data_IF_573339765854
#
_entry.id   IF_573339765854
#
_cell.length_a   1.000
_cell.length_b   1.000
_cell.length_c   1.000
_cell.angle_alpha   90.00
_cell.angle_beta   90.00
_cell.angle_gamma   90.00
#
_symmetry.space_group_name_H-M   'P 1'
#
loop_
_entity.id
_entity.type
_entity.pdbx_description
1 polymer ?
#
# COMPACT_ATOMS: atom_id res chain seq x y z
N UNK A 1 20.67 14.64 4.52
CA UNK A 1 19.75 13.31 5.36
C UNK A 1 20.45 11.98 5.12
N UNK A 2 20.56 10.85 6.18
CA UNK A 2 20.94 9.69 5.95
C UNK A 2 20.07 8.73 6.13
N UNK A 3 20.24 7.40 5.33
CA UNK A 3 19.51 6.71 5.34
C UNK A 3 18.46 6.18 6.60
N UNK A 4 19.46 6.22 7.61
CA UNK A 4 18.88 6.26 9.40
C UNK A 4 18.27 6.94 9.47
N UNK A 5 18.50 8.31 9.32
CA UNK A 5 17.75 9.77 9.03
C UNK A 5 16.31 9.64 8.41
N UNK A 6 16.43 9.12 7.56
CA UNK A 6 15.05 8.48 6.89
C UNK A 6 14.55 7.40 6.97
N UNK A 7 14.87 6.86 7.63
CA UNK A 7 14.59 5.61 8.51
C UNK A 7 13.69 5.92 9.47
N UNK A 8 13.91 7.26 10.35
CA UNK A 8 13.50 7.66 11.45
C UNK A 8 12.38 8.15 11.46
N UNK A 9 12.68 8.95 10.39
CA UNK A 9 11.38 10.18 9.49
C UNK A 9 10.11 9.46 9.14
N UNK A 10 10.41 8.05 8.66
CA UNK A 10 9.21 7.12 7.58
C UNK A 10 8.68 6.41 9.61
N UNK A 11 9.33 6.13 10.35
CA UNK A 11 8.66 5.71 11.32
C UNK A 11 8.04 6.63 11.91
N UNK A 12 8.60 7.95 12.18
CA UNK A 12 6.96 9.15 12.45
C UNK A 12 5.90 9.11 11.72
N UNK A 13 6.52 9.16 10.55
CA UNK A 13 5.16 9.40 9.55
C UNK A 13 4.66 8.00 9.95
N UNK A 14 4.93 6.79 9.48
CA UNK A 14 3.95 5.86 10.12
C UNK A 14 3.03 5.70 11.39
N UNK A 15 3.88 6.13 12.71
CA UNK A 15 2.87 6.55 13.82
C UNK A 15 1.92 7.57 13.48
N UNK A 16 2.33 9.21 13.07
CA UNK A 16 1.23 9.90 12.53
C UNK A 16 0.12 9.30 11.87
N UNK A 17 0.28 8.46 10.86
CA UNK A 17 -0.58 7.70 9.75
C UNK A 17 -1.37 6.83 10.53
N UNK A 18 -0.90 6.06 11.53
CA UNK A 18 -1.33 5.35 12.38
C UNK A 18 -2.15 5.69 13.45
N UNK A 19 -2.13 6.73 14.06
CA UNK A 19 -2.80 7.29 15.07
C UNK A 19 -3.92 8.27 14.09
N UNK A 20 -3.89 8.69 12.98
CA UNK A 20 -5.02 9.14 12.18
C UNK A 20 -6.32 8.24 11.96
N UNK A 21 -5.71 6.92 11.94
CA UNK A 21 -6.59 5.60 11.98
C UNK A 21 -6.26 4.92 10.51
N UNK A 22 -5.21 5.01 9.75
CA UNK A 22 -5.12 4.58 8.71
C UNK A 22 -4.46 2.70 9.71
N UNK A 23 -5.50 1.88 8.87
CA UNK A 23 -5.23 0.62 9.02
C UNK A 23 -4.00 -0.51 9.10
N UNK A 24 -3.55 0.04 7.35
CA UNK A 24 -2.11 -0.96 7.48
C UNK A 24 -0.88 0.46 6.68
N UNK A 25 0.04 0.72 7.40
CA UNK A 25 1.25 1.36 6.78
C UNK A 25 2.36 0.06 6.88
N UNK A 26 3.04 0.17 5.60
CA UNK A 26 4.32 -0.50 5.37
C UNK A 26 5.09 0.80 4.97
N UNK A 27 6.57 0.42 5.46
CA UNK A 27 7.96 1.25 4.93
C UNK A 27 8.48 0.59 4.00
N UNK A 28 8.97 1.09 2.64
CA UNK A 28 8.77 -0.07 1.48
C UNK A 28 10.39 1.11 1.19
N UNK A 29 11.27 1.77 2.05
CA UNK A 29 12.31 2.94 1.41
C UNK A 29 13.04 2.49 0.48
N UNK A 30 13.48 3.64 -0.42
CA UNK A 30 14.60 3.21 -1.43
C UNK A 30 14.67 5.07 -1.67
N UNK A 31 15.90 5.05 -1.99
CA UNK A 31 17.20 6.50 -2.17
C UNK A 31 15.82 7.29 -3.33
N UNK A 32 15.57 8.81 -3.20
CA UNK A 32 14.91 9.48 -3.80
C UNK A 32 16.28 9.75 -5.10
N UNK A 33 15.11 10.72 -6.03
CA UNK A 33 16.11 11.28 -7.28
C UNK A 33 16.73 12.64 -7.29
N UNK A 34 17.28 12.80 -5.91
CA UNK A 34 18.68 13.75 -5.40
C UNK A 34 19.28 13.62 -5.89
N UNK A 35 20.49 14.37 -6.13
CA UNK A 35 22.07 13.58 -6.22
C UNK A 35 22.48 12.63 -5.82
N UNK A 36 23.36 12.35 -6.40
CA UNK A 36 23.91 11.18 -5.88
C UNK A 36 24.80 11.12 -4.54
N UNK A 37 25.27 12.24 -4.42
CA UNK A 37 25.75 12.33 -2.68
C UNK A 37 24.88 12.48 -1.63
N UNK A 38 23.53 12.81 -1.78
CA UNK A 38 22.49 13.12 -1.15
C UNK A 38 20.98 12.25 -1.58
N UNK A 39 21.53 11.56 -2.02
CA UNK A 39 19.78 10.16 -2.52
C UNK A 39 18.97 10.86 -1.62
N UNK A 40 19.09 10.79 0.08
CA UNK A 40 17.88 11.20 1.14
C UNK A 40 17.77 12.46 1.83
N UNK A 41 18.50 13.09 0.76
CA UNK A 41 18.30 14.57 1.01
C UNK A 41 17.12 15.36 1.21
N UNK A 42 16.40 15.54 2.33
CA UNK A 42 14.89 16.85 2.55
C UNK A 42 15.68 17.00 4.24
N UNK A 43 15.42 18.29 4.31
CA UNK A 43 15.13 19.10 5.71
C UNK A 43 13.85 20.11 5.68
N UNK A 44 13.16 20.26 4.76
CA UNK A 44 11.73 20.53 5.20
C UNK A 44 10.44 20.39 4.29
N UNK A 45 10.18 19.18 4.19
CA UNK A 45 8.73 19.23 3.99
C UNK A 45 7.83 20.04 4.56
N UNK A 46 7.22 20.90 4.01
CA UNK A 46 6.40 21.84 4.70
C UNK A 46 4.78 21.40 3.99
N UNK A 47 5.29 20.89 3.04
CA UNK A 47 3.37 20.74 2.14
C UNK A 47 3.22 19.35 1.92
N UNK A 48 1.92 19.02 1.82
CA UNK A 48 1.47 17.68 1.57
C UNK A 48 0.64 18.15 0.14
N UNK A 49 1.04 17.11 -0.70
CA UNK A 49 0.24 17.02 -2.09
C UNK A 49 -0.44 15.26 -2.71
N UNK A 50 -1.72 15.85 -2.63
CA UNK A 50 -2.27 14.17 -3.13
C UNK A 50 -1.98 14.31 -4.89
N UNK A 51 -1.82 13.16 -5.31
CA UNK A 51 -1.53 12.88 -6.79
C UNK A 51 -2.80 11.24 -7.02
N UNK A 52 -2.94 11.18 -8.44
CA UNK A 52 -3.45 9.85 -8.85
C UNK A 52 -2.86 9.35 -9.14
N UNK A 53 -2.62 7.80 -9.45
CA UNK A 53 -2.14 7.18 -10.53
C UNK A 53 -3.28 6.19 -11.44
N UNK A 54 -3.34 6.71 -12.65
CA UNK A 54 -4.55 6.01 -13.69
C UNK A 54 -4.68 4.31 -13.48
N UNK A 55 -5.84 3.92 -12.82
CA UNK A 55 -5.80 2.60 -13.01
C UNK A 55 -6.94 2.04 -12.54
N UNK A 56 -7.65 0.74 -12.49
CA UNK A 56 -8.52 0.46 -12.10
C UNK A 56 -8.33 -0.89 -11.34
N UNK A 57 -9.64 -0.77 -10.09
CA UNK A 57 -8.92 -2.47 -9.36
C UNK A 57 -9.14 -3.73 -9.79
N UNK A 58 -9.77 -3.77 -11.28
CA UNK A 58 -9.60 -5.14 -11.89
C UNK A 58 -8.28 -5.50 -12.17
N UNK A 59 -6.95 -4.56 -11.86
CA UNK A 59 -5.92 -4.70 -12.30
C UNK A 59 -4.84 -5.06 -11.16
N UNK A 60 -5.28 -5.21 -10.13
CA UNK A 60 -5.19 -5.84 -8.91
C UNK A 60 -4.97 -4.65 -7.68
N UNK A 61 -4.84 -5.00 -6.31
CA UNK A 61 -4.73 -4.65 -5.39
C UNK A 61 -3.55 -3.21 -5.76
N UNK A 62 -2.36 -3.29 -6.30
CA UNK A 62 -1.28 -1.94 -6.47
C UNK A 62 -0.87 -2.19 -7.83
N UNK A 63 -1.68 -2.01 -9.33
CA UNK A 63 -1.28 -1.87 -10.25
C UNK A 63 0.07 -0.90 -10.73
N UNK A 64 -0.28 0.77 -10.07
CA UNK A 64 0.30 1.24 -10.13
C UNK A 64 1.87 1.42 -9.60
N UNK A 65 1.92 0.44 -8.32
CA UNK A 65 2.97 0.80 -6.98
C UNK A 65 4.61 0.48 -8.03
N UNK A 66 4.71 -0.45 -8.99
CA UNK A 66 5.72 -0.49 -9.69
C UNK A 66 6.28 0.43 -10.31
N UNK A 67 5.47 1.37 -10.68
CA UNK A 67 5.85 2.64 -11.52
C UNK A 67 6.06 3.34 -10.63
N UNK A 68 5.66 3.94 -9.23
CA UNK A 68 6.00 5.00 -8.46
C UNK A 68 6.72 4.59 -7.92
N UNK A 69 7.30 3.45 -8.06
CA UNK A 69 9.03 2.80 -7.38
C UNK A 69 9.88 2.59 -8.28
N UNK A 70 9.63 2.53 -9.38
CA UNK A 70 10.49 2.78 -10.27
C UNK A 70 10.71 3.57 -11.31
N UNK A 71 9.82 4.26 -11.25
CA UNK A 71 9.18 5.54 -12.69
C UNK A 71 9.05 5.07 -14.21
N UNK A 72 8.59 5.70 -15.26
CA UNK A 72 7.99 5.24 -16.09
C UNK A 72 9.63 4.89 -17.49
N UNK A 73 9.40 4.36 -17.95
CA UNK A 73 10.11 3.87 -19.00
C UNK A 73 9.05 4.11 -20.48
N UNK A 74 10.62 4.60 -21.69
CA UNK A 74 9.79 4.82 -22.73
C UNK A 74 9.92 6.27 -23.13
N UNK A 75 8.79 6.43 -24.42
CA UNK A 75 8.62 7.28 -24.66
C UNK A 75 9.19 8.82 -24.12
N UNK A 76 8.59 8.74 -22.25
CA UNK A 76 8.67 10.15 -21.89
C UNK A 76 9.33 9.12 -20.88
N UNK A 77 10.74 9.11 -20.24
CA UNK A 77 11.43 8.31 -19.23
C UNK A 77 11.57 9.64 -18.14
N UNK A 78 11.16 8.82 -16.75
CA UNK A 78 10.95 9.53 -15.66
C UNK A 78 11.50 8.96 -14.80
N UNK A 79 12.46 8.57 -14.20
CA UNK A 79 13.16 8.34 -13.18
C UNK A 79 12.68 8.07 -11.82
N UNK A 80 12.18 6.73 -10.99
CA UNK A 80 11.49 6.94 -9.65
C UNK A 80 12.21 7.60 -8.76
N UNK A 81 11.86 7.70 -7.78
CA UNK A 81 10.43 7.33 -7.09
C UNK A 81 9.34 8.50 -7.65
N UNK A 82 8.24 8.29 -8.11
CA UNK A 82 7.47 9.53 -8.37
C UNK A 82 6.34 9.75 -7.68
N UNK A 83 6.58 9.29 -5.93
CA UNK A 83 5.88 9.82 -4.93
C UNK A 83 6.76 9.47 -4.00
N UNK A 84 6.54 10.37 -2.74
CA UNK A 84 6.78 10.02 -1.79
C UNK A 84 6.50 8.78 -0.66
N UNK A 85 5.04 8.69 -0.96
CA UNK A 85 4.17 8.06 -0.47
C UNK A 85 3.17 7.04 -1.36
N UNK A 86 2.21 5.84 -1.27
CA UNK A 86 1.39 5.25 -2.41
C UNK A 86 0.75 4.99 -1.43
N UNK A 87 -0.73 5.25 -2.10
CA UNK A 87 -1.92 4.08 -1.20
C UNK A 87 -2.66 3.15 -2.15
N UNK A 88 -2.49 1.99 -2.19
CA UNK A 88 -3.61 1.47 -3.11
C UNK A 88 -4.84 1.16 -2.71
N UNK A 89 -5.67 0.36 -3.46
CA UNK A 89 -7.11 -0.06 -3.64
C UNK A 89 -6.80 -1.18 -2.31
N UNK A 90 -6.33 -1.61 -1.93
CA UNK A 90 -5.76 -2.74 -0.60
C UNK A 90 -5.90 -1.41 0.82
N UNK A 91 -5.82 0.00 0.27
CA UNK A 91 -5.95 0.73 1.92
C UNK A 91 -4.82 0.63 2.57
N UNK A 92 -3.51 0.17 2.37
CA UNK A 92 -1.85 -0.07 2.94
C UNK A 92 -1.49 1.45 2.33
N UNK A 93 -1.29 2.21 3.35
CA UNK A 93 -0.37 3.42 2.88
C UNK A 93 1.12 2.71 3.28
N UNK A 94 1.99 3.16 1.79
CA UNK A 94 3.07 2.58 1.72
C UNK A 94 4.20 4.30 1.47
N UNK A 95 5.15 4.02 2.86
CA UNK A 95 6.32 4.89 2.31
C UNK A 95 6.99 4.66 1.77
N UNK A 96 7.40 5.35 0.04
CA UNK A 96 8.69 4.78 -0.66
C UNK A 96 9.84 5.72 -0.52
N UNK A 97 10.20 6.69 0.02
CA UNK A 97 10.94 7.76 0.14
C UNK A 97 10.95 9.16 0.79
N UNK A 98 11.93 9.27 1.84
CA UNK A 98 12.00 10.68 2.50
C UNK A 98 12.49 11.85 1.85
N UNK A 99 13.62 10.83 0.86
CA UNK A 99 14.26 11.78 -0.31
C UNK A 99 13.41 12.80 -1.24
N UNK A 100 13.93 13.25 -2.14
CA UNK A 100 13.49 13.89 -3.22
C UNK A 100 12.56 13.13 -4.65
N UNK A 101 11.16 13.11 -4.51
CA UNK A 101 10.76 12.07 -5.70
C UNK A 101 10.18 12.78 -6.48
N UNK A 102 9.73 12.73 -7.83
CA UNK A 102 9.59 13.14 -9.04
C UNK A 102 8.10 13.25 -9.08
N UNK A 103 7.61 13.80 -8.26
CA UNK A 103 5.86 14.06 -8.21
C UNK A 103 4.91 15.52 -8.88
N UNK A 104 5.56 16.63 -8.26
CA UNK A 104 5.24 17.80 -7.81
C UNK A 104 5.22 18.36 -9.84
N UNK A 105 6.39 18.58 -10.69
CA UNK A 105 6.76 19.16 -11.61
C UNK A 105 6.12 20.71 -11.50
N UNK A 106 6.08 21.47 -12.14
CA UNK A 106 5.65 22.70 -12.79
C UNK A 106 4.61 23.48 -11.69
N UNK A 107 4.30 24.12 -10.88
CA UNK A 107 3.33 24.66 -10.20
C UNK A 107 3.85 25.80 -9.42
N UNK A 108 3.10 26.16 -8.49
CA UNK A 108 3.45 27.41 -7.30
C UNK A 108 3.32 28.57 -7.61
N UNK A 109 3.43 29.24 -6.76
CA UNK A 109 4.08 29.40 -5.80
C UNK A 109 3.12 29.01 -4.61
N UNK A 110 3.33 28.37 -3.53
CA UNK A 110 2.11 27.86 -2.38
C UNK A 110 2.48 28.74 -1.50
N UNK A 111 2.08 29.45 -0.82
CA UNK A 111 2.37 30.25 0.36
C UNK A 111 1.30 29.81 1.66
N UNK A 112 1.53 29.40 2.57
CA UNK A 112 0.61 29.28 4.01
C UNK A 112 1.02 30.74 5.04
N UNK A 113 0.76 31.10 5.66
CA UNK A 113 0.91 32.09 7.30
C UNK A 113 1.20 31.13 7.75
N UNK A 114 2.68 31.43 8.55
CA UNK A 114 2.84 30.80 9.32
C UNK A 114 4.07 29.82 9.13
N UNK A 115 3.61 29.09 8.10
CA UNK A 115 4.55 28.00 6.78
C UNK A 115 4.77 27.69 5.63
N UNK A 116 5.38 29.11 5.55
CA UNK A 116 6.26 29.47 4.61
C UNK A 116 6.26 29.26 3.77
N UNK A 117 6.42 29.37 1.94
CA UNK A 117 6.15 29.24 0.67
C UNK A 117 7.16 28.47 0.09
N UNK A 118 6.30 27.56 -0.61
CA UNK A 118 6.74 26.42 -1.42
C UNK A 118 7.74 27.27 -2.52
N UNK A 119 8.47 27.64 -3.49
CA UNK A 119 8.49 28.49 -4.64
C UNK A 119 8.27 28.27 -5.82
N UNK A 120 7.82 28.98 -6.71
CA UNK A 120 7.74 28.43 -8.39
C UNK A 120 8.45 27.46 -9.13
N UNK A 121 7.69 26.37 -9.27
CA UNK A 121 8.31 25.33 -10.24
C UNK A 121 9.28 24.63 -9.57
N UNK A 122 9.50 24.41 -8.06
CA UNK A 122 10.33 23.88 -7.35
C UNK A 122 10.06 23.37 -6.16
N UNK A 123 8.66 22.27 -6.47
CA UNK A 123 8.10 21.74 -5.39
C UNK A 123 8.92 20.40 -4.74
N UNK A 124 9.51 19.66 -5.34
CA UNK A 124 10.17 18.64 -5.07
C UNK A 124 10.98 18.45 -3.30
N UNK A 125 11.42 19.71 -3.22
CA UNK A 125 11.97 19.64 -2.15
C UNK A 125 11.34 20.13 -1.09
N UNK A 126 10.05 20.33 -0.90
CA UNK A 126 9.06 20.47 0.28
C UNK A 126 8.42 20.19 0.26
N UNK A 127 7.23 19.06 -0.74
CA UNK A 127 6.36 18.25 -0.92
C UNK A 127 6.40 17.77 -0.57
N UNK A 128 5.71 16.59 0.28
CA UNK A 128 5.41 15.03 0.35
C UNK A 128 4.49 14.99 -0.53
N UNK A 129 4.73 14.19 -1.52
CA UNK A 129 3.70 13.54 -2.33
C UNK A 129 3.05 12.20 -2.61
N UNK A 130 1.84 12.12 -2.26
CA UNK A 130 1.49 10.62 -2.59
C UNK A 130 0.44 10.74 -3.47
N UNK A 131 0.91 9.15 -3.60
CA UNK A 131 0.00 8.72 -5.43
C UNK A 131 -0.45 7.74 -4.98
N UNK A 132 -2.50 8.08 -5.46
CA UNK A 132 -3.06 6.65 -4.90
C UNK A 132 -3.86 6.18 -6.08
N UNK A 133 -4.28 5.04 -6.00
CA UNK A 133 -4.92 4.36 -7.12
C UNK A 133 -5.89 4.82 -7.73
N UNK A 134 -6.22 4.80 -8.78
CA UNK A 134 -7.91 5.25 -9.15
C UNK A 134 -7.39 6.52 -10.39
N UNK A 135 -8.85 6.87 -10.16
CA UNK A 135 -8.53 8.17 -11.48
C UNK A 135 -9.43 8.10 -12.56
N UNK A 136 -9.47 6.53 -12.80
CA UNK A 136 -10.56 6.27 -14.35
C UNK A 136 -12.15 5.87 -13.87
N UNK A 137 -12.18 6.03 -12.35
CA UNK A 137 -13.77 5.28 -12.13
C UNK A 137 -13.50 6.43 -10.48
N UNK A 138 -14.76 7.16 -9.95
CA UNK A 138 -15.00 7.61 -8.80
C UNK A 138 -14.93 6.76 -7.61
N UNK A 139 -13.98 7.40 -6.77
CA UNK A 139 -13.72 6.74 -5.27
C UNK A 139 -14.85 5.80 -4.64
N UNK A 140 -14.55 5.10 -4.25
CA UNK A 140 -15.54 4.24 -2.89
C UNK A 140 -15.33 5.22 -1.76
N UNK A 141 -16.30 5.21 -0.97
CA UNK A 141 -16.09 6.28 0.15
C UNK A 141 -14.69 5.75 1.17
N UNK A 142 -14.58 4.34 1.26
CA UNK A 142 -13.74 3.92 1.96
C UNK A 142 -12.16 3.95 1.36
N UNK A 143 -11.92 4.70 0.15
CA UNK A 143 -10.71 5.21 -0.55
C UNK A 143 -10.64 6.49 -0.51
N UNK A 144 -11.73 7.20 -0.22
CA UNK A 144 -11.91 8.18 0.30
C UNK A 144 -11.58 8.79 1.61
N UNK A 145 -12.04 7.99 2.71
CA UNK A 145 -11.60 7.91 4.21
C UNK A 145 -10.32 7.44 4.31
N UNK A 146 -10.08 6.99 3.97
CA UNK A 146 -8.34 6.20 3.80
C UNK A 146 -7.64 7.43 2.87
N UNK A 147 -7.76 7.81 2.35
CA UNK A 147 -7.04 8.99 1.26
C UNK A 147 -7.06 10.30 2.79
N UNK A 148 -8.30 10.57 3.22
CA UNK A 148 -8.26 11.35 3.68
C UNK A 148 -7.76 11.71 5.32
N UNK A 149 -7.29 10.27 6.16
CA UNK A 149 -6.74 9.64 6.67
C UNK A 149 -5.33 9.62 6.72
N UNK A 150 -5.07 9.43 5.03
CA UNK A 150 -3.56 9.38 5.19
C UNK A 150 -3.11 11.02 5.01
N UNK A 151 -3.96 12.17 4.57
CA UNK A 151 -3.59 13.25 4.35
C UNK A 151 -3.63 14.11 6.12
N UNK A 152 -4.46 13.51 7.34
CA UNK A 152 -5.20 13.82 8.57
C UNK A 152 -3.11 13.47 9.17
N UNK A 153 -2.70 12.36 8.81
CA UNK A 153 -1.56 12.02 9.05
C UNK A 153 -0.05 12.44 8.54
N UNK A 154 -0.34 12.90 7.55
CA UNK A 154 0.75 13.73 6.57
C UNK A 154 1.06 14.92 7.20
N UNK A 155 -0.60 15.90 7.84
CA UNK A 155 -0.51 17.06 8.56
C UNK A 155 -0.04 16.98 10.01
N UNK A 156 -0.12 16.00 10.85
CA UNK A 156 0.34 15.87 11.93
C UNK A 156 2.19 15.63 12.02
N UNK A 157 2.59 14.59 10.88
CA UNK A 157 3.89 14.31 11.03
C UNK A 157 4.56 15.56 10.36
N UNK A 158 4.26 16.36 9.51
CA UNK A 158 4.49 17.89 9.02
C UNK A 158 4.73 18.86 10.30
N UNK A 159 3.74 18.91 11.27
CA UNK A 159 4.06 19.11 12.42
C UNK A 159 5.28 19.02 13.28
N UNK A 160 5.28 17.39 13.58
CA UNK A 160 6.52 17.14 14.05
C UNK A 160 7.60 17.38 13.42
N UNK A 161 7.72 17.34 12.36
CA UNK A 161 9.02 17.53 11.54
C UNK A 161 9.73 18.80 11.47
N UNK A 162 8.81 19.62 11.94
CA UNK A 162 8.94 20.91 11.89
C UNK A 162 8.68 21.51 13.11
N UNK A 163 8.81 20.86 14.56
CA UNK A 163 8.67 21.36 15.89
C UNK A 163 7.75 22.18 16.06
N UNK A 164 6.30 21.81 15.46
CA UNK A 164 5.14 21.90 15.81
C UNK A 164 3.78 21.87 15.75
N UNK A 165 3.05 22.60 16.34
CA UNK A 165 1.58 21.92 15.72
C UNK A 165 0.97 20.93 14.92
N UNK A 166 0.63 20.62 14.39
CA UNK A 166 0.30 19.50 13.39
C UNK A 166 -0.03 20.85 12.04
N UNK A 167 -0.08 20.58 10.95
CA UNK A 167 -0.11 21.41 10.10
C UNK A 167 -1.45 21.80 9.85
N UNK A 168 -2.07 23.21 9.37
CA UNK A 168 -2.75 23.40 9.00
C UNK A 168 -3.81 22.40 7.84
N UNK A 169 -4.58 22.77 7.78
CA UNK A 169 -5.36 22.05 6.33
C UNK A 169 -5.17 22.70 4.79
N UNK A 170 -4.59 23.59 4.62
CA UNK A 170 -4.18 24.60 3.69
C UNK A 170 -2.40 23.95 3.13
N UNK A 171 -1.97 23.49 3.97
CA UNK A 171 -0.61 22.42 3.97
C UNK A 171 -0.66 21.32 2.95
N UNK A 172 -1.84 20.40 3.03
CA UNK A 172 -2.39 19.91 2.25
C UNK A 172 -3.46 20.00 1.03
N UNK A 173 -2.81 19.44 -0.09
CA UNK A 173 -3.35 19.92 -0.88
C UNK A 173 -3.75 18.91 -2.34
N UNK A 174 -4.50 19.23 -3.87
CA UNK A 174 -4.41 18.24 -4.50
C UNK A 174 -3.83 18.96 -5.69
N UNK A 175 -3.07 17.62 -6.87
CA UNK A 175 -1.90 18.18 -7.69
C UNK A 175 -2.41 19.11 -8.79
N UNK A 176 -3.88 19.60 -9.01
CA UNK A 176 -4.43 20.61 -9.82
C UNK A 176 -4.88 21.85 -8.77
N UNK A 177 -4.94 21.99 -7.56
CA UNK A 177 -5.32 22.68 -6.25
C UNK A 177 -4.22 22.29 -5.30
N UNK A 178 -4.08 23.11 -4.71
CA UNK A 178 -3.33 24.85 -4.99
C UNK A 178 -2.17 24.83 -6.36
N UNK A 179 -1.60 23.62 -6.67
CA UNK A 179 -0.09 24.02 -6.93
C UNK A 179 -0.53 23.54 -8.54
N UNK A 180 -1.21 23.13 -9.16
CA UNK A 180 -0.39 23.33 -10.94
C UNK A 180 -1.70 23.36 -11.63
N UNK A 181 -2.68 24.54 -11.64
CA UNK A 181 -4.01 25.06 -11.80
C UNK A 181 -4.10 25.01 -12.93
N UNK A 182 -3.67 25.13 -13.75
CA UNK A 182 -3.80 25.09 -15.09
C UNK A 182 -3.13 23.78 -16.41
N UNK A 183 -2.31 22.81 -15.49
CA UNK A 183 -1.43 22.24 -15.61
C UNK A 183 -2.32 20.59 -16.02
N UNK A 184 -3.04 20.68 -14.20
CA UNK A 184 -3.42 19.10 -13.90
C UNK A 184 -4.98 19.26 -13.85
N UNK A 185 -5.39 17.86 -13.73
CA UNK A 185 -7.06 17.88 -13.41
C UNK A 185 -7.36 17.82 -11.91
N UNK A 186 -8.18 17.85 -11.51
CA UNK A 186 -9.10 17.02 -10.38
C UNK A 186 -9.39 15.52 -10.36
N UNK A 187 -9.17 15.01 -9.62
CA UNK A 187 -9.60 13.69 -9.57
C UNK A 187 -11.30 13.20 -10.17
N UNK A 188 -11.63 12.57 -10.60
CA UNK A 188 -13.23 12.28 -10.98
C UNK A 188 -13.71 12.45 -9.38
N UNK A 189 -14.70 13.59 -9.12
CA UNK A 189 -15.83 13.43 -8.37
C UNK A 189 -14.91 14.29 -7.05
N UNK A 190 -13.61 14.17 -6.87
CA UNK A 190 -12.62 14.93 -5.78
C UNK A 190 -11.64 16.38 -6.05
N UNK A 191 -12.41 17.25 -5.67
CA UNK A 191 -11.13 18.60 -5.77
C UNK A 191 -10.99 18.65 -4.58
N UNK A 192 -9.70 19.53 -4.57
CA UNK A 192 -8.91 19.79 -2.97
C UNK A 192 -9.96 20.38 -2.11
N UNK A 193 -11.05 21.15 -2.22
CA UNK A 193 -11.79 21.61 -1.35
C UNK A 193 -12.34 20.28 -0.84
N UNK A 194 -12.96 19.48 -1.22
CA UNK A 194 -13.30 18.74 -0.93
C UNK A 194 -12.56 17.41 -0.01
N UNK A 195 -11.60 17.20 -0.85
CA UNK A 195 -10.20 16.80 -0.18
C UNK A 195 -9.90 17.28 1.49
N UNK A 196 -9.61 18.22 1.45
CA UNK A 196 -9.88 19.48 2.36
C UNK A 196 -10.96 19.36 3.88
N UNK A 197 -11.81 19.07 3.09
CA UNK A 197 -12.87 19.09 3.68
C UNK A 197 -13.67 17.49 4.88
N UNK A 198 -12.71 16.37 3.78
CA UNK A 198 -12.83 15.25 4.53
C UNK A 198 -11.84 15.01 5.53
N UNK A 199 -10.72 15.50 5.11
CA UNK A 199 -9.05 15.58 5.89
C UNK A 199 -9.76 16.16 7.19
N UNK A 200 -10.22 17.15 7.64
CA UNK A 200 -10.94 18.50 8.69
C UNK A 200 -11.89 17.29 9.50
N UNK A 201 -12.56 15.95 8.56
CA UNK A 201 -13.30 15.58 9.04
C UNK A 201 -13.32 14.29 9.95
N UNK A 202 -12.05 13.94 9.86
CA UNK A 202 -11.25 12.75 10.59
C UNK A 202 -10.09 13.09 10.85
N UNK A 203 -9.10 14.59 11.24
CA UNK A 203 -8.54 14.69 12.14
C UNK A 203 -8.24 14.79 13.51
N UNK A 204 -7.60 14.27 14.16
CA UNK A 204 -7.72 13.59 15.24
C UNK A 204 -9.02 13.23 15.90
N UNK A 205 -9.60 12.18 14.86
CA UNK A 205 -10.29 11.41 15.60
C UNK A 205 -9.78 10.10 15.05
N UNK A 206 -9.56 9.18 16.41
CA UNK A 206 -9.18 7.58 16.42
C UNK A 206 -10.44 7.02 15.75
N UNK A 207 -10.25 6.18 15.19
CA UNK A 207 -10.67 5.19 14.14
C UNK A 207 -12.12 4.78 15.31
N UNK A 208 -12.91 4.40 15.59
CA UNK A 208 -14.11 3.51 16.13
C UNK A 208 -14.11 2.28 15.86
N UNK A 209 -13.61 1.63 17.21
CA UNK A 209 -13.06 0.29 17.64
C UNK A 209 -13.68 -0.83 16.60
N UNK A 210 -15.44 -0.74 16.05
CA UNK A 210 -15.99 -1.36 15.42
C UNK A 210 -15.71 -1.32 14.25
N UNK A 211 -14.99 -0.48 13.35
CA UNK A 211 -13.85 -0.02 12.45
C UNK A 211 -12.84 -1.32 12.31
N UNK A 212 -12.64 -1.54 13.32
CA UNK A 212 -10.72 -2.34 13.36
C UNK A 212 -11.65 -3.88 13.66
N UNK A 213 -13.10 -4.19 14.17
CA UNK A 213 -13.12 -5.69 14.54
C UNK A 213 -14.00 -6.31 13.31
N UNK A 214 -14.96 -5.24 12.32
CA UNK A 214 -15.44 -6.00 10.86
C UNK A 214 -14.36 -5.92 9.86
N UNK A 215 -13.11 -5.34 9.82
CA UNK A 215 -11.86 -5.68 8.71
C UNK A 215 -11.20 -7.05 9.09
N UNK A 216 -11.03 -7.37 10.47
CA UNK A 216 -10.27 -8.29 10.62
C UNK A 216 -11.08 -9.45 11.30
N UNK A 217 -12.09 -9.46 10.68
CA UNK A 217 -12.91 -10.73 10.71
C UNK A 217 -13.21 -10.96 9.13
N UNK A 218 -11.98 -11.34 8.87
CA UNK A 218 -12.22 -12.43 7.71
C UNK A 218 -13.29 -13.83 8.41
N UNK A 219 -14.15 -13.87 7.82
CA UNK A 219 -15.22 -14.64 8.19
C UNK A 219 -14.39 -16.43 8.34
N UNK A 220 -13.74 -16.34 10.00
CA UNK A 220 -13.50 -17.57 9.75
C UNK A 220 -14.50 -18.48 9.41
N UNK A 221 -13.86 -19.28 8.61
CA UNK A 221 -14.69 -20.43 7.71
C UNK A 221 -14.73 -21.49 9.02
N UNK A 222 -16.08 -21.06 10.09
CA UNK A 222 -16.68 -22.58 10.78
C UNK A 222 -16.60 -23.49 10.02
N UNK A 223 -15.35 -24.23 10.40
CA UNK A 223 -15.97 -25.86 10.01
C UNK A 223 -16.81 -26.61 10.42
N UNK A 224 -18.00 -26.32 9.94
CA UNK A 224 -19.16 -26.71 10.54
C UNK A 224 -18.12 -28.46 10.65
N UNK A 225 -18.19 -28.76 12.16
CA UNK A 225 -17.74 -29.93 12.51
C UNK A 225 -17.67 -31.13 11.78
N UNK A 226 -19.19 -31.55 11.01
CA UNK A 226 -19.67 -32.58 10.69
C UNK A 226 -19.51 -32.25 9.01
N UNK A 227 -18.75 -31.60 8.24
CA UNK A 227 -18.01 -31.45 7.11
C UNK A 227 -16.61 -32.03 7.12
N UNK A 228 -16.18 -32.59 8.09
CA UNK A 228 -14.58 -33.72 7.42
C UNK A 228 -13.41 -32.90 6.89
N UNK A 229 -12.70 -32.31 7.75
CA UNK A 229 -11.14 -32.65 7.54
C UNK A 229 -10.00 -31.39 6.55
N UNK A 230 -10.86 -31.03 6.13
CA UNK A 230 -9.86 -29.69 5.15
C UNK A 230 -9.37 -28.10 5.75
N UNK A 231 -10.15 -27.23 6.95
CA UNK A 231 -10.11 -26.21 7.92
C UNK A 231 -8.92 -26.00 8.44
N UNK A 232 -8.08 -27.74 8.98
CA UNK A 232 -7.46 -27.32 10.16
C UNK A 232 -5.90 -26.95 9.31
N UNK A 233 -5.89 -28.01 8.17
CA UNK A 233 -4.65 -27.63 7.66
C UNK A 233 -4.21 -26.26 7.03
N UNK A 234 -5.08 -25.37 6.49
CA UNK A 234 -5.25 -24.10 5.87
C UNK A 234 -4.96 -23.08 7.32
N UNK A 235 -4.85 -23.54 8.66
CA UNK A 235 -4.59 -22.22 9.48
C UNK A 235 -3.29 -22.40 9.92
N UNK A 236 -2.52 -23.94 9.45
CA UNK A 236 -1.36 -24.52 10.61
C UNK A 236 -0.10 -23.76 9.34
N UNK A 237 -0.47 -23.78 7.81
CA UNK A 237 0.24 -22.62 7.03
C UNK A 237 0.17 -20.92 6.95
N UNK A 238 -0.69 -20.55 7.24
CA UNK A 238 -0.60 -19.04 7.13
C UNK A 238 -0.14 -18.92 8.86
N UNK A 239 -0.42 -19.33 9.99
CA UNK A 239 0.27 -18.99 11.24
C UNK A 239 1.91 -18.99 11.42
N UNK A 240 2.12 -19.57 10.52
CA UNK A 240 3.59 -20.00 10.57
C UNK A 240 4.71 -18.67 10.11
N UNK A 241 3.73 -18.21 8.88
CA UNK A 241 4.31 -17.44 7.98
C UNK A 241 4.56 -15.91 9.16
N UNK A 242 3.68 -15.22 9.83
CA UNK A 242 3.50 -14.53 10.77
C UNK A 242 4.17 -14.06 11.91
N UNK A 243 4.97 -15.56 12.54
CA UNK A 243 5.44 -15.67 13.37
C UNK A 243 6.94 -15.68 14.17
N UNK A 244 7.78 -16.04 12.82
CA UNK A 244 8.96 -16.17 12.60
C UNK A 244 10.03 -15.45 11.81
N UNK A 245 10.56 -14.26 12.24
CA UNK A 245 11.36 -13.22 11.60
C UNK A 245 13.02 -13.61 11.41
N UNK A 246 12.96 -15.18 11.17
CA UNK A 246 14.13 -15.92 11.42
C UNK A 246 14.77 -16.61 9.80
N UNK A 247 15.30 -16.50 8.72
CA UNK A 247 16.16 -17.03 7.90
C UNK A 247 16.29 -18.56 8.09
N UNK A 248 16.94 -18.92 9.25
CA UNK A 248 17.50 -20.07 9.68
C UNK A 248 16.22 -21.36 9.86
N UNK A 249 14.95 -20.64 10.55
CA UNK A 249 13.95 -22.23 10.33
C UNK A 249 13.66 -22.60 8.92
N UNK A 250 14.05 -22.15 7.86
CA UNK A 250 13.67 -22.64 6.57
C UNK A 250 14.05 -24.34 6.51
N UNK A 251 15.28 -24.35 6.52
CA UNK A 251 15.94 -25.52 6.68
C UNK A 251 15.36 -26.40 7.49
N UNK A 252 14.82 -26.43 8.89
CA UNK A 252 14.09 -27.42 9.60
C UNK A 252 12.37 -27.65 9.13
N UNK A 253 12.29 -26.85 7.92
CA UNK A 253 10.64 -27.53 7.84
C UNK A 253 10.31 -28.47 6.80
N UNK A 254 11.60 -28.60 6.02
CA UNK A 254 11.98 -29.27 4.87
C UNK A 254 11.93 -30.64 5.67
N UNK A 255 11.49 -31.41 6.56
CA UNK A 255 11.33 -33.01 6.46
C UNK A 255 10.54 -33.29 5.72
N UNK A 256 11.31 -34.67 5.20
CA UNK A 256 10.58 -35.44 4.15
C UNK A 256 9.33 -36.08 4.46
N UNK A 257 9.18 -36.26 5.53
CA UNK A 257 8.00 -36.58 5.45
C UNK A 257 6.06 -35.82 5.57
N UNK A 258 6.51 -34.61 5.30
CA UNK A 258 5.16 -33.65 4.63
C UNK A 258 5.48 -33.40 3.32
N UNK A 259 6.64 -33.54 2.90
CA UNK A 259 6.50 -33.18 1.05
C UNK A 259 6.60 -34.80 0.22
N UNK A 260 6.51 -35.82 1.18
CA UNK A 260 6.82 -37.23 0.53
C UNK A 260 5.12 -37.55 -0.39
N UNK A 261 3.88 -36.99 -0.30
CA UNK A 261 2.81 -37.51 -1.24
C UNK A 261 2.90 -36.64 -2.54
N UNK A 262 3.51 -35.36 -2.57
CA UNK A 262 3.35 -33.95 -3.31
C UNK A 262 4.46 -34.21 -4.46
N UNK A 263 6.01 -34.87 -4.12
CA UNK A 263 6.74 -34.93 -5.14
C UNK A 263 6.73 -35.32 -6.70
N UNK A 264 5.70 -36.45 -6.83
CA UNK A 264 5.49 -36.78 -8.19
C UNK A 264 3.91 -35.95 -8.75
N UNK A 265 3.70 -35.00 -8.17
CA UNK A 265 2.82 -33.96 -8.92
C UNK A 265 3.19 -32.53 -9.54
N UNK A 266 4.11 -31.96 -8.63
CA UNK A 266 4.75 -30.97 -9.22
C UNK A 266 6.53 -31.13 -8.46
N UNK A 267 7.21 -31.36 -9.53
CA UNK A 267 8.51 -31.75 -9.54
C UNK A 267 9.44 -30.33 -8.82
N UNK A 268 8.39 -29.28 -9.04
CA UNK A 268 9.98 -27.93 -8.60
C UNK A 268 8.29 -26.86 -7.50
N UNK A 269 9.04 -26.08 -6.54
CA UNK A 269 8.14 -25.80 -5.83
C UNK A 269 7.68 -24.48 -6.81
N UNK A 270 8.00 -24.12 -7.96
CA UNK A 270 6.93 -23.06 -8.73
C UNK A 270 5.46 -23.52 -9.33
N UNK A 271 5.70 -24.83 -9.58
CA UNK A 271 4.28 -25.34 -9.73
C UNK A 271 3.31 -26.16 -8.57
N UNK A 272 3.75 -25.71 -7.73
CA UNK A 272 3.08 -26.24 -6.59
C UNK A 272 2.08 -25.07 -6.41
N UNK A 273 2.63 -23.60 -6.42
CA UNK A 273 2.29 -22.67 -6.07
C UNK A 273 1.50 -22.10 -7.50
N UNK A 274 1.61 -22.27 -8.66
CA UNK A 274 0.75 -22.19 -9.94
C UNK A 274 -0.45 -23.08 -9.21
N UNK A 275 -0.46 -24.17 -9.12
CA UNK A 275 -1.29 -24.98 -8.89
C UNK A 275 -2.65 -24.21 -7.43
N UNK A 276 -1.95 -24.10 -6.19
CA UNK A 276 -2.41 -23.48 -5.62
C UNK A 276 -3.17 -21.82 -5.98
N UNK A 277 -3.02 -20.95 -7.27
CA UNK A 277 -3.19 -19.99 -7.56
C UNK A 277 -4.31 -20.24 -8.23
N UNK A 278 -4.12 -21.35 -9.17
CA UNK A 278 -5.49 -21.69 -10.26
C UNK A 278 -6.25 -22.32 -9.30
N UNK A 279 -6.33 -22.88 -7.99
CA UNK A 279 -7.51 -22.90 -7.40
C UNK A 279 -8.23 -22.18 -6.46
N UNK A 280 -7.35 -21.02 -6.38
CA UNK A 280 -8.09 -20.33 -5.47
C UNK A 280 -9.09 -19.14 -6.57
N UNK A 281 -8.96 -19.14 -7.68
CA UNK A 281 -9.94 -18.50 -8.68
C UNK A 281 -11.01 -19.32 -9.46
N UNK A 282 -11.23 -20.75 -8.68
CA UNK A 282 -12.22 -21.55 -9.09
C UNK A 282 -13.12 -21.44 -8.11
N UNK A 283 -14.26 -21.67 -8.36
CA UNK A 283 -15.71 -21.38 -7.40
C UNK A 283 -15.97 -22.46 -6.94
N UNK A 284 -16.72 -22.89 -6.22
CA UNK A 284 -17.05 -23.80 -5.06
C UNK A 284 -17.55 -24.95 -5.76
N UNK A 285 -18.58 -24.61 -7.12
CA UNK A 285 -18.98 -25.86 -7.82
C UNK A 285 -17.67 -26.89 -8.91
N UNK A 286 -16.99 -26.03 -9.17
CA UNK A 286 -15.23 -25.99 -9.70
C UNK A 286 -14.58 -26.78 -9.10
N UNK A 287 -14.37 -26.22 -7.89
CA UNK A 287 -13.64 -27.44 -6.41
C UNK A 287 -14.50 -28.57 -6.73
N UNK A 288 -15.30 -28.79 -6.13
CA UNK A 288 -15.59 -29.99 -6.02
C UNK A 288 -15.96 -31.11 -7.28
N UNK A 289 -15.96 -30.48 -8.83
CA UNK A 289 -15.73 -31.62 -9.54
C UNK A 289 -14.33 -31.54 -10.22
N UNK A 290 -13.45 -31.08 -9.57
CA UNK A 290 -11.91 -31.33 -9.64
C UNK A 290 -11.43 -32.16 -8.01
N UNK A 291 -11.83 -32.18 -6.97
CA UNK A 291 -12.02 -33.00 -5.80
C UNK A 291 -12.42 -34.42 -6.36
N UNK A 292 -13.28 -34.55 -6.72
CA UNK A 292 -13.82 -35.40 -7.16
C UNK A 292 -13.21 -36.48 -8.17
N UNK A 293 -12.46 -35.98 -8.90
CA UNK A 293 -11.95 -36.50 -9.99
C UNK A 293 -10.78 -36.32 -9.63
N UNK A 294 -10.02 -35.86 -8.85
CA UNK A 294 -8.63 -36.80 -7.80
C UNK A 294 -9.05 -37.95 -7.33
N UNK A 295 -10.37 -37.67 -6.42
CA UNK A 295 -10.14 -38.74 -5.48
C UNK A 295 -10.44 -40.29 -6.11
N UNK A 296 -11.52 -40.07 -7.84
CA UNK A 296 -11.42 -41.11 -8.46
C UNK A 296 -10.26 -41.29 -9.14
N UNK A 297 -9.38 -40.57 -9.42
CA UNK A 297 -7.79 -41.03 -9.79
C UNK A 297 -7.07 -41.86 -8.97
N UNK A 298 -6.76 -41.51 -7.60
CA UNK A 298 -6.59 -41.98 -6.24
C UNK A 298 -7.00 -43.51 -5.98
N UNK A 299 -8.77 -43.54 -6.03
CA UNK A 299 -9.12 -44.75 -6.26
C UNK A 299 -8.72 -45.71 -7.47
N UNK A 300 -8.47 -45.33 -8.20
CA UNK A 300 -7.87 -46.32 -9.56
C UNK A 300 -6.74 -46.77 -9.66
N UNK A 301 -6.04 -45.64 -8.80
CA UNK A 301 -4.23 -46.29 -8.98
C UNK A 301 -4.09 -47.64 -7.65
N UNK A 302 -5.04 -47.24 -6.74
CA UNK A 302 -4.89 -47.88 -5.27
C UNK A 302 -5.51 -49.37 -5.54
N UNK A 303 -6.30 -49.17 -6.67
CA UNK A 303 -7.28 -50.88 -7.22
C UNK A 303 -5.96 -51.31 -8.25
N UNK A 304 -5.47 -50.49 -8.97
CA UNK A 304 -3.98 -50.96 -10.06
C UNK A 304 -2.78 -51.37 -9.58
N UNK A 305 -2.44 -51.06 -7.75
CA UNK A 305 -1.30 -51.85 -7.14
C UNK A 305 -1.53 -52.89 -5.99
#
# INVERSE_FOLDING_TARGET
MTAAAAQAAAQQLRTALLDNGVQRVSIELQPGVGPKADPWGVAPFVRGLGHHIASYPTQGATPGLGVVKGGRKGASPLQGPLANCYGGFDLTARIITLGWANHPGAGGPWSVPGWGTVPLDNGRPYILGWEFEGGYLEYTDEMHDFMARCGAGTLEWLGWLNGREPAPLECFGEHKDPWAPGRKIDRIGYTAKSGRARIAAVRGKKPTQSEEDDSMKFKAFRSDPKNGGTGAIALAAFGIWYLVPNPDYYNLLISDEVCTPYRNVAPNVFDYYRVLYQLSEINDTEMAAVLSKLSADEAARAAAS
#
